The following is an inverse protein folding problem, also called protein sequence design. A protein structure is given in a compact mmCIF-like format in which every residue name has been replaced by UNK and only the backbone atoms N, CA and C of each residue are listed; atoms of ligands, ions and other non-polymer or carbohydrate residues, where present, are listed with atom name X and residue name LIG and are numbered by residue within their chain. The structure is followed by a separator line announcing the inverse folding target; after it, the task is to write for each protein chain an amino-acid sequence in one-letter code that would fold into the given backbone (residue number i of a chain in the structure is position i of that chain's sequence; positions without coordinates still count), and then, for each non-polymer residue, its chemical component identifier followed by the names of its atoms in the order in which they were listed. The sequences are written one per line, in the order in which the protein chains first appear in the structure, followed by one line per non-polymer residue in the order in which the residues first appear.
data_IF_257867185393
#
_entry.id   IF_257867185393
#
_cell.length_a   1.000
_cell.length_b   1.000
_cell.length_c   1.000
_cell.angle_alpha   90.00
_cell.angle_beta   90.00
_cell.angle_gamma   90.00
#
_symmetry.space_group_name_H-M   'P 1'
#
loop_
_entity.id
_entity.type
_entity.pdbx_description
1 polymer ?
#
# COMPACT_ATOMS: atom_id res chain seq x y z
N UNK A 1 34.21 31.24 -22.22
CA UNK A 1 33.65 30.81 -21.33
C UNK A 1 32.36 29.63 -20.56
N UNK A 2 33.27 28.86 -20.23
CA UNK A 2 31.95 27.69 -20.36
C UNK A 2 31.39 28.04 -18.32
N UNK A 3 30.09 28.36 -18.39
CA UNK A 3 29.38 28.14 -17.73
C UNK A 3 29.01 27.17 -17.38
N UNK A 4 29.88 26.57 -16.11
CA UNK A 4 29.37 25.53 -15.29
C UNK A 4 28.15 25.51 -14.72
N UNK A 5 27.48 24.30 -15.67
CA UNK A 5 25.70 24.32 -15.30
C UNK A 5 25.80 23.76 -13.72
N UNK A 6 25.89 24.12 -12.51
CA UNK A 6 25.74 23.55 -11.29
C UNK A 6 24.92 22.40 -11.54
N UNK A 7 25.76 21.12 -11.73
CA UNK A 7 24.58 19.95 -11.41
C UNK A 7 23.84 20.41 -10.54
N UNK A 8 22.45 20.02 -11.10
CA UNK A 8 21.25 20.46 -10.25
C UNK A 8 21.46 19.29 -8.84
N UNK A 9 21.70 19.22 -7.59
CA UNK A 9 21.37 17.80 -6.85
C UNK A 9 19.87 17.80 -6.10
N UNK A 10 19.88 16.34 -6.25
CA UNK A 10 18.23 15.93 -6.21
C UNK A 10 17.78 14.65 -5.21
N UNK A 11 17.00 14.94 -4.66
CA UNK A 11 16.44 14.25 -3.87
C UNK A 11 15.64 13.68 -4.02
N UNK A 12 15.53 11.92 -4.25
CA UNK A 12 14.75 11.29 -4.69
C UNK A 12 13.82 10.49 -3.40
N UNK A 13 12.56 10.59 -3.43
CA UNK A 13 11.83 9.48 -2.62
C UNK A 13 11.15 8.95 -3.07
N UNK A 14 11.05 7.61 -2.41
CA UNK A 14 9.98 6.37 -2.99
C UNK A 14 9.10 5.98 -2.10
N UNK A 15 8.38 5.52 -2.92
CA UNK A 15 6.60 4.88 -1.81
C UNK A 15 6.53 3.54 -3.13
N UNK A 16 7.25 2.59 -2.52
CA UNK A 16 7.19 1.47 -3.46
C UNK A 16 6.27 0.12 -2.70
N UNK A 17 5.35 0.29 -3.63
CA UNK A 17 4.61 -1.50 -3.50
C UNK A 17 4.87 -2.52 -4.08
N UNK A 18 3.74 -3.74 -3.75
CA UNK A 18 4.00 -4.39 -4.96
C UNK A 18 3.66 -4.51 -6.41
N UNK A 19 2.85 -3.66 -6.26
CA UNK A 19 2.43 -3.22 -7.87
C UNK A 19 2.65 -1.96 -8.60
N UNK A 20 3.03 -0.93 -7.70
CA UNK A 20 3.45 -0.02 -8.53
C UNK A 20 4.55 0.65 -7.76
N UNK A 21 5.21 1.69 -8.07
CA UNK A 21 6.25 2.39 -7.09
C UNK A 21 5.94 3.87 -7.31
N UNK A 22 5.96 4.72 -6.80
CA UNK A 22 5.65 6.40 -6.99
C UNK A 22 7.05 6.92 -6.41
N UNK A 23 8.26 7.29 -7.40
CA UNK A 23 9.22 7.84 -7.30
C UNK A 23 8.71 9.67 -7.07
N UNK A 24 9.42 10.56 -6.64
CA UNK A 24 9.57 11.66 -6.53
C UNK A 24 11.23 12.40 -6.49
N UNK A 25 11.38 12.90 -7.49
CA UNK A 25 12.44 13.87 -7.89
C UNK A 25 12.18 15.25 -7.40
N UNK A 26 12.97 15.61 -6.07
CA UNK A 26 12.70 16.66 -5.90
C UNK A 26 14.46 17.42 -6.41
N UNK A 27 14.20 19.11 -6.72
CA UNK A 27 15.46 19.38 -7.06
C UNK A 27 14.80 20.96 -6.80
N UNK A 28 15.19 21.44 -6.04
CA UNK A 28 15.33 23.08 -5.61
C UNK A 28 13.44 23.05 -4.85
N UNK A 29 12.89 23.50 -5.63
CA UNK A 29 11.45 23.57 -5.61
C UNK A 29 10.42 22.69 -6.56
N UNK A 30 11.61 22.03 -7.25
CA UNK A 30 10.34 21.35 -8.59
C UNK A 30 10.47 19.75 -7.86
N UNK A 31 9.35 19.61 -8.23
CA UNK A 31 9.14 18.18 -8.14
C UNK A 31 8.75 17.53 -9.45
N UNK A 32 9.16 16.09 -9.54
CA UNK A 32 8.75 15.45 -10.61
C UNK A 32 8.36 13.86 -10.52
N UNK A 33 6.88 14.02 -10.22
CA UNK A 33 6.43 12.69 -10.04
C UNK A 33 6.96 11.65 -11.33
N UNK A 34 6.98 10.00 -11.12
CA UNK A 34 7.58 9.27 -11.88
C UNK A 34 7.22 8.07 -11.48
N UNK A 35 6.39 7.26 -11.92
CA UNK A 35 6.06 6.03 -12.03
C UNK A 35 6.41 4.57 -12.73
N UNK A 36 6.51 3.79 -11.83
CA UNK A 36 7.37 2.46 -12.46
C UNK A 36 6.40 1.24 -11.56
N UNK A 37 7.26 -0.25 -12.59
CA UNK A 37 6.45 -1.05 -11.59
C UNK A 37 7.10 -1.39 -10.38
N UNK A 38 6.03 -2.06 -9.64
CA UNK A 38 6.13 -2.07 -8.09
C UNK A 38 7.46 -2.96 -7.48
N UNK A 39 8.05 -2.33 -7.19
CA UNK A 39 9.17 -3.16 -5.60
C UNK A 39 9.27 -3.70 -4.58
N UNK A 40 9.22 -4.80 -4.84
CA UNK A 40 9.21 -5.44 -3.55
C UNK A 40 9.80 -6.48 -3.03
N UNK A 41 10.67 -6.73 -2.44
CA UNK A 41 11.98 -7.68 -2.23
C UNK A 41 12.05 -8.70 -1.61
N UNK A 42 10.88 -8.91 -1.08
CA UNK A 42 10.28 -10.24 -0.94
C UNK A 42 9.49 -10.86 -1.95
N UNK A 43 9.36 -9.93 -3.00
CA UNK A 43 8.78 -11.08 -4.38
C UNK A 43 9.71 -10.76 -5.52
N UNK A 44 10.19 -9.78 -5.54
CA UNK A 44 11.12 -9.70 -6.84
C UNK A 44 12.81 -10.53 -6.70
N UNK A 45 13.47 -10.92 -7.80
CA UNK A 45 14.60 -10.77 -7.70
C UNK A 45 15.38 -9.74 -8.24
N UNK A 46 16.60 -10.27 -7.79
CA UNK A 46 17.79 -8.61 -8.19
C UNK A 46 17.82 -7.90 -9.51
N UNK A 47 17.80 -8.85 -10.33
CA UNK A 47 17.82 -8.98 -11.96
C UNK A 47 16.36 -7.57 -11.86
N UNK A 48 15.21 -8.02 -11.38
CA UNK A 48 14.02 -8.07 -11.55
C UNK A 48 13.78 -6.33 -11.23
N UNK A 49 14.57 -6.18 -10.02
CA UNK A 49 14.78 -4.94 -9.39
C UNK A 49 15.62 -3.77 -10.40
N UNK A 50 16.86 -4.40 -10.50
CA UNK A 50 17.73 -3.66 -12.11
C UNK A 50 17.32 -2.96 -13.18
N UNK A 51 16.08 -4.21 -14.20
CA UNK A 51 15.64 -3.81 -14.82
C UNK A 51 14.45 -2.79 -14.37
N UNK A 52 13.54 -2.53 -13.44
CA UNK A 52 12.82 -1.47 -13.35
C UNK A 52 13.56 -0.03 -12.60
N UNK A 53 14.62 -0.09 -12.06
CA UNK A 53 15.44 0.90 -11.69
C UNK A 53 16.31 1.42 -13.22
N UNK A 54 16.96 0.34 -13.77
CA UNK A 54 17.69 1.08 -15.26
C UNK A 54 16.57 1.49 -16.42
N UNK A 55 15.87 0.42 -16.53
CA UNK A 55 14.67 0.72 -18.03
C UNK A 55 13.37 1.92 -17.63
N UNK A 56 12.71 1.81 -16.69
CA UNK A 56 11.96 2.59 -16.10
C UNK A 56 12.44 4.07 -15.32
N UNK A 57 13.23 3.78 -14.32
CA UNK A 57 13.28 5.22 -13.80
C UNK A 57 14.33 5.77 -14.04
N UNK A 58 15.68 5.46 -14.62
CA UNK A 58 16.80 6.28 -14.69
C UNK A 58 16.39 7.27 -16.22
N UNK A 59 16.01 6.65 -17.51
CA UNK A 59 15.71 7.49 -18.23
C UNK A 59 15.01 8.41 -18.23
N UNK A 60 14.34 8.84 -17.31
CA UNK A 60 13.54 9.98 -16.29
C UNK A 60 14.61 10.73 -15.56
N UNK A 61 15.84 10.69 -15.24
CA UNK A 61 16.86 11.37 -14.39
C UNK A 61 17.73 11.16 -14.62
N UNK A 62 18.41 10.89 -16.09
CA UNK A 62 19.33 11.01 -16.64
C UNK A 62 20.31 12.19 -16.44
N UNK A 63 19.85 13.38 -16.47
CA UNK A 63 20.84 15.18 -16.33
C UNK A 63 20.49 15.26 -14.89
N UNK A 64 20.15 14.28 -13.87
CA UNK A 64 19.88 14.93 -12.70
C UNK A 64 21.48 14.31 -11.67
N UNK A 65 22.30 14.70 -10.44
CA UNK A 65 22.58 14.19 -10.11
C UNK A 65 22.13 14.31 -8.55
N UNK A 66 21.90 12.57 -8.39
CA UNK A 66 21.25 11.95 -7.12
C UNK A 66 22.05 12.24 -6.33
N UNK A 67 21.71 13.26 -4.93
CA UNK A 67 22.56 13.28 -3.41
C UNK A 67 22.09 12.22 -2.79
N UNK A 68 20.32 12.41 -2.70
CA UNK A 68 20.51 11.17 -1.35
C UNK A 68 18.96 10.45 -1.79
N UNK A 69 18.64 9.19 -1.56
CA UNK A 69 17.32 8.48 -1.61
C UNK A 69 16.85 7.75 -0.61
N UNK A 70 15.42 8.18 -0.42
CA UNK A 70 14.94 8.12 0.49
C UNK A 70 13.81 7.04 0.26
N UNK A 71 13.75 5.57 0.27
CA UNK A 71 13.26 4.58 0.10
C UNK A 71 12.39 3.86 0.79
N UNK A 72 11.27 4.13 1.08
CA UNK A 72 10.03 3.38 1.86
C UNK A 72 9.43 2.56 1.05
N UNK A 73 9.71 1.04 1.40
CA UNK A 73 9.52 -0.32 0.33
C UNK A 73 8.73 -1.08 0.94
N UNK A 74 7.68 -1.74 1.10
CA UNK A 74 6.98 -3.09 1.02
C UNK A 74 8.30 -3.92 1.22
N UNK A 75 7.79 -4.81 2.19
CA UNK A 75 8.92 -6.24 1.92
C UNK A 75 10.50 -5.46 3.01
N UNK A 76 10.67 -4.07 3.42
CA UNK A 76 11.57 -3.71 3.90
C UNK A 76 11.81 -4.02 5.19
N UNK A 77 10.43 -4.59 5.61
CA UNK A 77 10.93 -5.02 7.58
C UNK A 77 12.00 -5.99 7.68
N UNK A 78 12.06 -6.85 7.11
CA UNK A 78 13.10 -7.99 7.06
C UNK A 78 14.22 -7.16 6.63
N UNK A 79 15.17 -7.12 7.79
CA UNK A 79 16.68 -6.57 7.56
C UNK A 79 17.42 -7.32 6.45
N UNK A 80 17.35 -8.34 6.17
CA UNK A 80 17.83 -8.70 5.24
C UNK A 80 17.94 -8.32 3.39
N UNK A 81 16.67 -8.23 3.23
CA UNK A 81 15.83 -7.47 2.51
C UNK A 81 16.07 -6.24 2.27
N UNK A 82 16.02 -5.30 3.30
CA UNK A 82 16.44 -3.64 3.41
C UNK A 82 18.19 -3.23 2.95
N UNK A 83 18.99 -4.89 3.60
CA UNK A 83 20.26 -4.73 3.43
C UNK A 83 20.63 -4.97 1.27
N UNK A 84 19.75 -5.76 0.94
CA UNK A 84 19.97 -5.83 -0.19
C UNK A 84 19.48 -5.02 -1.16
N UNK A 85 18.12 -4.41 -0.74
CA UNK A 85 17.54 -3.08 -1.17
C UNK A 85 18.98 -2.13 -1.22
N UNK A 86 19.42 -1.65 -0.67
CA UNK A 86 20.05 -0.88 -0.16
C UNK A 86 21.36 -1.16 -1.17
N UNK A 87 22.25 -2.69 -1.47
CA UNK A 87 23.01 -2.65 -1.92
C UNK A 87 22.61 -2.49 -3.80
N UNK A 88 21.43 -2.98 -3.95
CA UNK A 88 20.84 -2.59 -5.61
C UNK A 88 20.71 -1.13 -5.94
N UNK A 89 20.29 -0.47 -4.83
CA UNK A 89 20.17 0.88 -5.09
C UNK A 89 21.58 1.61 -5.34
N UNK A 90 22.31 1.66 -4.80
CA UNK A 90 24.27 1.53 -4.08
C UNK A 90 24.29 1.25 -5.58
N UNK A 91 24.41 0.12 -6.39
CA UNK A 91 25.29 -0.26 -7.46
C UNK A 91 24.11 0.88 -8.85
N UNK A 92 22.86 1.29 -8.82
CA UNK A 92 22.12 2.21 -9.61
C UNK A 92 22.59 3.70 -9.37
N UNK A 93 22.83 3.75 -7.95
CA UNK A 93 23.06 5.39 -7.87
C UNK A 93 24.28 4.85 -6.84
N UNK A 94 25.64 5.34 -7.71
CA UNK A 94 26.83 5.14 -6.45
C UNK A 94 27.52 6.24 -5.31
N UNK A 95 26.46 7.47 -6.20
CA UNK A 95 27.55 8.62 -5.32
C UNK A 95 26.04 9.36 -4.48
N UNK A 96 24.63 8.64 -4.34
CA UNK A 96 24.14 8.84 -3.46
C UNK A 96 24.05 8.32 -2.18
N UNK A 97 23.71 8.92 -0.84
CA UNK A 97 23.30 8.84 0.22
C UNK A 97 22.06 7.80 0.34
N UNK A 98 22.11 6.63 0.56
CA UNK A 98 20.68 5.86 0.91
C UNK A 98 19.90 5.16 1.98
N UNK A 99 18.91 5.43 2.00
CA UNK A 99 18.32 5.58 3.14
C UNK A 99 17.19 4.54 2.82
N UNK A 100 17.10 3.28 3.41
CA UNK A 100 15.65 2.45 3.35
C UNK A 100 15.21 2.17 4.88
N UNK A 101 13.98 2.43 4.16
CA UNK A 101 12.81 2.62 5.30
C UNK A 101 11.20 1.58 5.14
N UNK A 102 10.62 1.38 5.82
CA UNK A 102 9.21 0.43 5.29
C UNK A 102 8.11 1.19 4.82
N UNK A 103 7.23 0.69 4.35
CA UNK A 103 6.29 1.31 3.79
C UNK A 103 5.31 1.87 4.99
N UNK A 104 5.40 1.19 6.33
CA UNK A 104 4.83 1.42 7.31
C UNK A 104 5.12 3.08 7.67
N UNK A 105 6.15 2.97 7.90
CA UNK A 105 7.07 4.54 8.04
C UNK A 105 6.66 5.10 7.26
N UNK A 106 6.21 5.02 5.89
CA UNK A 106 5.73 5.82 5.15
C UNK A 106 4.60 6.60 5.07
N UNK A 107 3.61 5.43 5.49
CA UNK A 107 2.13 5.44 6.09
C UNK A 107 2.10 6.30 7.45
N UNK A 108 2.65 5.84 8.49
CA UNK A 108 2.68 6.72 9.55
C UNK A 108 3.57 8.08 10.03
N UNK A 109 4.56 8.42 8.80
CA UNK A 109 5.25 9.87 8.67
C UNK A 109 3.67 10.21 7.87
N UNK A 110 3.32 10.23 6.78
CA UNK A 110 2.58 10.81 5.89
C UNK A 110 1.32 11.37 6.94
N UNK A 111 0.96 10.43 8.16
CA UNK A 111 0.00 10.35 8.85
C UNK A 111 0.15 11.42 10.36
N UNK A 112 1.40 11.09 10.61
CA UNK A 112 1.36 11.97 11.75
C UNK A 112 2.51 12.65 11.47
N UNK A 113 3.91 12.70 10.57
CA UNK A 113 4.47 13.71 10.92
C UNK A 113 5.57 12.63 11.95
N UNK A 114 5.87 13.63 12.88
CA UNK A 114 6.65 13.22 14.18
C UNK A 114 5.69 12.80 15.30
N UNK A 115 4.21 13.08 15.37
CA UNK A 115 3.40 12.77 16.39
C UNK A 115 3.14 11.02 16.68
N UNK A 116 2.93 10.68 17.61
CA UNK A 116 2.13 9.16 18.28
C UNK A 116 1.07 9.15 17.67
N UNK A 117 1.22 7.82 17.09
CA UNK A 117 -0.15 7.21 16.51
C UNK A 117 -0.18 5.46 15.90
N UNK A 118 -0.97 5.34 15.76
CA UNK A 118 -1.38 3.77 15.49
C UNK A 118 -1.45 3.91 13.39
N UNK A 119 -0.87 3.78 12.73
CA UNK A 119 -1.26 4.04 11.48
C UNK A 119 -1.48 2.44 10.77
N UNK A 120 -2.25 2.02 9.78
CA UNK A 120 -2.76 1.25 9.35
C UNK A 120 -2.60 1.36 7.66
N UNK A 121 -2.29 0.46 7.51
CA UNK A 121 -1.97 0.47 5.92
C UNK A 121 -3.13 -0.59 4.98
N UNK A 122 -4.28 -0.07 4.30
CA UNK A 122 -4.96 -1.32 3.95
C UNK A 122 -5.37 -0.85 2.30
N UNK A 123 -4.47 -1.57 1.66
CA UNK A 123 -4.37 -1.69 0.40
C UNK A 123 -4.56 -2.70 -0.60
N UNK A 124 -3.73 -3.46 -1.18
CA UNK A 124 -3.89 -4.61 -1.98
C UNK A 124 -3.77 -6.00 -0.50
N UNK A 125 -2.85 -5.50 0.29
CA UNK A 125 -2.58 -5.78 1.91
C UNK A 125 -2.79 -5.30 3.14
N UNK A 126 -2.82 -5.44 3.96
CA UNK A 126 -2.75 -4.72 5.03
C UNK A 126 -1.58 -4.80 5.96
N UNK A 127 -1.24 -3.73 6.58
CA UNK A 127 -0.20 -4.12 7.87
C UNK A 127 -0.45 -2.64 8.97
N UNK A 128 0.09 -3.04 10.23
CA UNK A 128 -0.30 -1.74 10.96
C UNK A 128 0.97 -1.78 11.75
N UNK A 129 1.00 -0.55 12.26
CA UNK A 129 2.55 0.04 12.87
C UNK A 129 2.05 0.76 14.35
N UNK A 130 3.03 0.82 14.97
CA UNK A 130 2.44 2.09 15.95
C UNK A 130 3.61 3.20 15.67
N UNK A 131 4.03 4.25 16.14
CA UNK A 131 5.11 5.53 15.82
C UNK A 131 4.90 6.01 16.81
N UNK A 132 6.02 6.39 16.87
CA UNK A 132 6.44 7.60 18.03
C UNK A 132 7.62 8.56 17.49
N UNK A 133 7.95 9.57 17.39
CA UNK A 133 8.67 10.63 16.78
C UNK A 133 9.21 10.45 15.42
N UNK A 134 8.35 9.91 14.85
CA UNK A 134 8.44 10.15 13.20
C UNK A 134 9.69 8.20 13.11
N UNK A 135 9.22 7.51 13.90
CA UNK A 135 10.12 6.16 14.15
C UNK A 135 8.98 5.02 14.17
N UNK A 136 9.17 3.86 13.64
CA UNK A 136 8.26 3.00 13.78
C UNK A 136 8.55 2.15 15.07
N UNK A 137 8.01 2.32 16.08
CA UNK A 137 8.48 1.62 17.37
C UNK A 137 7.70 -0.02 17.66
N UNK A 138 6.96 -0.38 17.32
CA UNK A 138 6.24 -1.09 17.02
C UNK A 138 5.77 -1.85 15.62
N UNK A 139 5.15 -3.12 15.17
CA UNK A 139 4.47 -3.61 14.78
C UNK A 139 3.12 -4.66 15.05
N UNK A 140 2.13 -4.86 14.51
CA UNK A 140 0.99 -5.91 15.15
C UNK A 140 1.56 -6.62 14.32
N UNK A 141 1.76 -7.91 14.88
CA UNK A 141 1.78 -9.18 13.60
C UNK A 141 0.47 -10.11 13.19
N UNK A 142 0.61 -10.00 11.74
CA UNK A 142 -0.29 -10.12 10.78
C UNK A 142 0.02 -11.88 10.28
N UNK A 143 -0.63 -12.95 10.11
CA UNK A 143 -0.81 -13.78 9.18
C UNK A 143 -0.71 -13.06 8.22
N UNK A 144 -0.20 -13.80 7.30
CA UNK A 144 -0.25 -13.67 5.67
C UNK A 144 -1.82 -13.87 5.28
N UNK A 145 -1.80 -12.97 4.13
CA UNK A 145 -2.81 -13.93 3.50
C UNK A 145 -2.87 -15.50 2.98
N UNK A 146 -4.18 -15.87 3.03
CA UNK A 146 -5.94 -15.96 3.23
C UNK A 146 -5.78 -15.47 5.03
N UNK A 147 -5.23 -15.92 5.70
CA UNK A 147 -5.56 -16.24 7.49
C UNK A 147 -5.24 -15.09 7.74
N UNK A 148 -4.93 -13.46 7.38
CA UNK A 148 -4.51 -12.75 7.22
C UNK A 148 -4.78 -11.43 6.47
N UNK A 149 -3.97 -10.33 6.74
CA UNK A 149 -4.50 -9.30 5.71
C UNK A 149 -5.96 -8.60 5.94
N UNK A 150 -6.60 -8.43 6.50
CA UNK A 150 -8.04 -8.23 7.25
C UNK A 150 -7.92 -6.56 6.62
N UNK A 151 -8.89 -6.16 6.72
CA UNK A 151 -9.40 -5.28 6.32
C UNK A 151 -8.84 -4.44 4.92
N UNK A 152 -7.72 -5.76 4.11
CA UNK A 152 -7.51 -5.07 2.61
C UNK A 152 -8.42 -5.62 1.52
N UNK A 153 -7.81 -5.14 0.46
CA UNK A 153 -8.67 -5.25 -0.95
C UNK A 153 -8.65 -6.79 -1.24
N UNK A 154 -7.42 -7.69 -0.97
CA UNK A 154 -7.00 -9.13 -1.13
C UNK A 154 -7.81 -9.97 0.05
N UNK A 155 -8.50 -9.48 1.05
CA UNK A 155 -9.00 -10.24 2.20
C UNK A 155 -10.53 -9.85 1.92
N UNK A 156 -11.06 -8.49 1.41
CA UNK A 156 -12.48 -8.41 1.12
C UNK A 156 -13.26 -9.48 -0.61
N UNK A 157 -11.65 -9.34 -1.43
CA UNK A 157 -12.08 -10.14 -2.63
C UNK A 157 -12.39 -11.25 -2.81
N UNK A 158 -11.45 -11.77 -1.43
CA UNK A 158 -11.59 -13.44 -1.22
C UNK A 158 -13.09 -13.77 -0.43
N UNK A 159 -13.85 -12.68 0.25
CA UNK A 159 -14.72 -13.14 0.22
C UNK A 159 -15.80 -12.93 -0.48
N UNK A 160 -15.98 -12.52 -1.63
CA UNK A 160 -16.25 -12.33 -3.05
C UNK A 160 -16.09 -13.26 -3.61
N UNK A 161 -15.13 -14.13 -3.46
CA UNK A 161 -14.52 -15.60 -3.78
C UNK A 161 -15.25 -16.32 -3.52
N UNK A 162 -15.31 -16.19 -2.28
CA UNK A 162 -16.15 -17.49 -1.14
C UNK A 162 -17.43 -17.56 -1.30
N UNK A 163 -17.77 -16.30 -1.66
CA UNK A 163 -20.07 -16.37 -1.89
C UNK A 163 -19.61 -16.63 -3.08
N UNK A 164 -19.39 -16.59 -4.08
CA UNK A 164 -19.12 -17.35 -5.23
C UNK A 164 -18.74 -18.86 -5.29
N UNK A 165 -18.05 -19.19 -4.37
CA UNK A 165 -18.09 -20.86 -4.74
C UNK A 165 -19.16 -21.39 -3.87
N UNK A 166 -19.60 -20.45 -2.48
CA UNK A 166 -20.84 -21.23 -1.87
C UNK A 166 -22.33 -20.69 -2.64
N UNK A 167 -22.60 -20.27 -3.37
CA UNK A 167 -23.31 -19.96 -4.39
C UNK A 167 -24.21 -18.46 -3.95
N UNK A 168 -23.65 -18.36 -2.85
CA UNK A 168 -24.37 -16.92 -2.20
C UNK A 168 -24.00 -15.69 -2.81
N UNK A 169 -23.20 -15.43 -3.59
CA UNK A 169 -23.01 -14.30 -4.17
C UNK A 169 -24.26 -13.75 -5.44
N UNK A 170 -24.85 -12.27 -5.27
CA UNK A 170 -25.86 -11.82 -5.92
C UNK A 170 -25.68 -12.33 -7.73
N UNK A 171 -26.64 -12.70 -8.24
CA UNK A 171 -26.74 -13.37 -9.71
C UNK A 171 -26.09 -11.83 -10.51
N UNK A 172 -26.29 -10.79 -10.32
CA UNK A 172 -25.95 -9.55 -11.20
C UNK A 172 -24.69 -9.32 -10.63
N UNK A 173 -23.95 -9.97 -9.93
CA UNK A 173 -22.35 -9.31 -9.43
C UNK A 173 -21.40 -10.35 -10.00
N UNK A 174 -22.40 -11.65 -9.91
CA UNK A 174 -21.75 -12.70 -10.86
C UNK A 174 -21.59 -12.88 -12.20
N UNK A 175 -22.71 -12.11 -13.19
CA UNK A 175 -22.68 -12.43 -14.45
C UNK A 175 -22.02 -10.75 -14.52
N UNK A 176 -21.63 -9.72 -14.02
CA UNK A 176 -20.82 -8.88 -14.04
C UNK A 176 -19.45 -9.13 -14.16
N UNK A 177 -19.08 -10.12 -12.99
CA UNK A 177 -18.15 -10.54 -13.02
C UNK A 177 -17.45 -11.17 -13.90
N UNK A 178 -18.17 -12.28 -14.76
CA UNK A 178 -18.27 -13.08 -15.82
C UNK A 178 -18.18 -12.31 -17.35
N UNK A 179 -18.95 -10.96 -17.22
CA UNK A 179 -19.15 -10.08 -18.80
C UNK A 179 -17.60 -9.60 -18.69
N UNK A 180 -17.05 -8.97 -17.75
CA UNK A 180 -15.77 -8.39 -17.84
C UNK A 180 -14.55 -9.04 -17.90
N UNK A 181 -14.39 -10.46 -17.20
CA UNK A 181 -13.54 -11.17 -17.28
C UNK A 181 -13.13 -11.62 -18.96
N UNK A 182 -12.14 -11.52 -19.54
CA UNK A 182 -11.47 -12.27 -21.10
C UNK A 182 -11.72 -13.32 -20.51
N UNK A 183 -11.09 -14.08 -18.91
CA UNK A 183 -11.14 -15.10 -18.21
C UNK A 183 -11.84 -15.62 -17.85
N UNK A 184 -12.48 -17.20 -18.09
CA UNK A 184 -13.35 -17.29 -17.60
C UNK A 184 -13.14 -17.68 -15.70
N UNK A 185 -14.58 -17.40 -15.26
CA UNK A 185 -14.24 -17.76 -13.71
C UNK A 185 -14.08 -18.66 -12.82
N UNK A 186 -13.91 -19.52 -13.75
CA UNK A 186 -13.78 -20.72 -13.53
C UNK A 186 -11.78 -21.17 -13.19
N UNK A 187 -11.23 -20.33 -14.25
CA UNK A 187 -9.84 -20.34 -14.41
C UNK A 187 -9.14 -19.44 -13.70
N UNK A 188 -10.17 -18.20 -13.64
CA UNK A 188 -9.96 -16.81 -12.39
C UNK A 188 -9.78 -18.20 -10.75
N UNK A 189 -10.67 -19.19 -10.72
CA UNK A 189 -10.82 -19.75 -9.28
C UNK A 189 -9.55 -20.67 -9.48
N UNK A 190 -9.02 -21.31 -10.79
CA UNK A 190 -7.93 -22.28 -10.73
C UNK A 190 -6.43 -21.18 -10.62
N UNK A 191 -6.42 -19.87 -10.96
CA UNK A 191 -5.24 -18.81 -10.27
C UNK A 191 -5.54 -18.16 -9.18
N UNK A 192 -6.52 -18.61 -8.72
CA UNK A 192 -6.99 -17.93 -7.10
C UNK A 192 -6.50 -19.37 -6.14
N UNK A 193 -6.53 -20.39 -6.10
CA UNK A 193 -5.56 -21.41 -5.81
C UNK A 193 -4.17 -21.69 -5.72
N UNK A 194 -3.66 -20.73 -6.67
CA UNK A 194 -2.54 -21.00 -6.35
C UNK A 194 -2.33 -19.64 -6.01
N UNK A 195 -1.54 -19.83 -4.75
CA UNK A 195 -1.17 -19.40 -3.02
C UNK A 195 0.05 -18.16 -3.58
N UNK A 196 0.90 -18.35 -5.09
CA UNK A 196 1.66 -17.28 -4.99
C UNK A 196 0.77 -16.02 -5.42
N UNK A 197 -0.21 -16.23 -6.85
CA UNK A 197 -1.20 -15.36 -7.21
C UNK A 197 -2.54 -15.16 -6.31
N UNK A 198 -3.23 -15.66 -5.76
CA UNK A 198 -3.99 -15.90 -4.88
C UNK A 198 -4.57 -14.11 -4.18
N UNK A 199 -3.56 -13.56 -3.63
CA UNK A 199 -3.67 -12.36 -3.08
C UNK A 199 -3.83 -11.21 -3.58
N UNK A 200 -2.77 -11.21 -5.41
CA UNK A 200 -2.92 -10.38 -6.13
C UNK A 200 -4.47 -9.98 -6.67
N UNK A 201 -5.09 -11.54 -7.18
CA UNK A 201 -6.48 -11.95 -7.93
C UNK A 201 -7.53 -11.66 -6.87
N UNK A 202 -7.50 -11.76 -5.47
CA UNK A 202 -8.62 -11.51 -4.91
C UNK A 202 -8.65 -9.94 -4.67
N UNK A 203 -7.93 -9.43 -4.66
CA UNK A 203 -7.53 -7.92 -4.67
C UNK A 203 -7.88 -7.13 -5.92
N UNK A 204 -7.86 -7.68 -6.87
CA UNK A 204 -8.53 -7.57 -8.52
C UNK A 204 -9.79 -7.60 -8.30
N UNK A 205 -10.22 -8.85 -7.95
CA UNK A 205 -11.66 -9.55 -7.93
C UNK A 205 -12.62 -7.84 -7.57
N UNK A 206 -12.24 -8.05 -6.15
CA UNK A 206 -12.58 -6.13 -5.44
C UNK A 206 -12.60 -4.96 -6.15
N UNK A 207 -11.36 -4.71 -6.83
CA UNK A 207 -11.40 -3.51 -7.66
C UNK A 207 -12.60 -3.95 -9.06
N UNK A 208 -12.72 -5.22 -9.55
CA UNK A 208 -13.79 -5.39 -10.46
C UNK A 208 -15.20 -4.86 -10.50
N UNK A 209 -15.47 -5.25 -9.07
CA UNK A 209 -17.02 -4.97 -8.49
C UNK A 209 -17.09 -3.95 -8.02
N UNK A 210 -16.30 -3.12 -7.43
CA UNK A 210 -16.07 -1.58 -7.20
C UNK A 210 -17.10 -0.70 -7.99
N UNK A 211 -15.68 -0.90 -9.48
CA UNK A 211 -15.74 -0.01 -10.44
C UNK A 211 -16.68 -0.51 -11.48
N UNK A 212 -17.63 -1.48 -11.23
CA UNK A 212 -18.65 -2.20 -12.10
C UNK A 212 -19.53 -0.84 -11.99
N UNK A 213 -20.45 -0.43 -13.14
CA UNK A 213 -21.05 0.14 -13.31
C UNK A 213 -22.51 0.25 -12.55
N UNK A 214 -22.96 -1.79 -11.96
CA UNK A 214 -23.83 -1.76 -11.23
C UNK A 214 -23.32 -1.58 -9.67
N UNK A 215 -22.65 -1.39 -9.29
CA UNK A 215 -22.47 -1.20 -8.03
C UNK A 215 -22.63 0.13 -7.37
N UNK A 216 -22.88 1.25 -8.84
CA UNK A 216 -23.62 2.44 -8.17
C UNK A 216 -25.29 2.29 -7.96
N UNK A 217 -25.71 1.07 -7.84
CA UNK A 217 -26.77 0.48 -7.56
C UNK A 217 -26.90 0.22 -5.71
N UNK A 218 -27.65 0.35 -4.91
CA UNK A 218 -28.01 0.37 -3.88
C UNK A 218 -27.71 -1.03 -3.54
N UNK A 219 -28.42 -2.02 -3.35
CA UNK A 219 -28.36 -3.37 -3.33
C UNK A 219 -27.10 -3.85 -3.74
N UNK A 220 -26.29 -3.52 -4.55
CA UNK A 220 -24.87 -3.94 -4.63
C UNK A 220 -23.76 -3.16 -3.64
N UNK A 221 -23.79 -2.17 -3.11
CA UNK A 221 -23.35 -1.65 -2.48
C UNK A 221 -23.67 -1.74 -1.41
N UNK A 222 -24.68 -2.48 -0.69
CA UNK A 222 -25.03 -2.91 0.57
C UNK A 222 -24.85 -4.57 0.96
N UNK A 223 -24.46 -5.27 -0.12
CA UNK A 223 -23.83 -6.33 -0.52
C UNK A 223 -22.36 -6.64 0.10
N UNK A 224 -21.54 -5.31 -0.88
CA UNK A 224 -20.05 -5.54 -0.68
C UNK A 224 -19.79 -4.54 0.49
N UNK A 225 -20.59 -3.84 1.19
CA UNK A 225 -20.45 -3.13 2.49
C UNK A 225 -20.23 -4.07 3.79
N UNK A 226 -21.55 -5.15 3.49
CA UNK A 226 -21.59 -6.63 4.32
C UNK A 226 -20.02 -7.02 4.24
N UNK A 227 -19.61 -7.21 3.42
CA UNK A 227 -17.62 -7.98 3.25
C UNK A 227 -16.91 -7.13 3.92
N UNK A 228 -17.10 -6.22 3.42
CA UNK A 228 -15.98 -4.42 4.17
C UNK A 228 -16.65 -4.84 5.60
N UNK A 229 -17.55 -4.87 6.36
CA UNK A 229 -17.43 -4.89 7.83
C UNK A 229 -17.45 -6.64 8.41
N UNK A 230 -17.96 -6.85 7.74
CA UNK A 230 -17.22 -8.61 8.22
C UNK A 230 -15.70 -8.40 8.11
N UNK A 231 -15.19 -7.80 7.00
CA UNK A 231 -13.23 -8.01 7.19
C UNK A 231 -12.87 -7.04 8.33
N UNK A 232 -13.90 -5.95 8.97
CA UNK A 232 -13.30 -4.68 9.59
C UNK A 232 -13.63 -5.56 11.03
N UNK A 233 -14.16 -6.08 10.86
CA UNK A 233 -14.42 -6.90 12.71
C UNK A 233 -13.49 -7.83 13.12
N UNK A 234 -12.97 -8.58 11.96
CA UNK A 234 -11.90 -9.29 11.82
C UNK A 234 -10.69 -8.78 12.52
N UNK A 235 -10.52 -7.51 11.56
CA UNK A 235 -9.55 -6.84 11.90
C UNK A 235 -9.58 -6.03 13.23
N UNK A 236 -10.36 -5.28 13.83
CA UNK A 236 -11.21 -5.09 15.12
C UNK A 236 -10.49 -5.58 16.02
N UNK A 237 -10.69 -6.78 16.13
CA UNK A 237 -10.44 -7.93 17.45
C UNK A 237 -8.89 -8.15 17.39
N UNK A 238 -8.22 -8.60 16.06
CA UNK A 238 -7.17 -8.58 16.03
C UNK A 238 -5.58 -6.94 16.34
N UNK A 239 -6.34 -5.99 16.00
CA UNK A 239 -5.95 -4.36 16.03
C UNK A 239 -6.19 -4.23 17.73
N UNK A 240 -7.88 -4.57 18.66
CA UNK A 240 -7.68 -4.77 19.97
C UNK A 240 -6.82 -5.80 20.52
N UNK A 241 -7.08 -6.79 20.09
CA UNK A 241 -5.77 -7.43 21.08
C UNK A 241 -4.72 -7.08 21.26
N UNK A 242 -4.32 -6.46 20.32
CA UNK A 242 -2.44 -6.12 20.09
C UNK A 242 -2.54 -4.44 20.46
N UNK A 243 -3.43 -3.90 20.50
CA UNK A 243 -3.00 -2.18 20.60
C UNK A 243 -4.23 -1.97 21.60
N UNK A 244 -4.51 -2.78 22.78
CA UNK A 244 -5.59 -2.01 23.42
C UNK A 244 -5.45 -0.67 24.78
N UNK A 245 -4.62 -0.88 24.78
CA UNK A 245 -3.93 0.54 25.92
C UNK A 245 -3.73 1.55 25.12
N UNK A 246 -2.95 1.58 23.79
CA UNK A 246 -2.63 2.35 22.61
C UNK A 246 -4.28 2.91 21.97
N UNK A 247 -4.91 1.86 22.02
CA UNK A 247 -6.20 2.73 21.18
C UNK A 247 -7.24 3.84 22.13
N UNK A 248 -6.90 3.80 23.45
CA UNK A 248 -7.17 4.72 24.21
C UNK A 248 -6.65 6.20 24.43
N UNK A 249 -5.07 6.43 23.92
CA UNK A 249 -4.56 7.26 23.99
C UNK A 249 -4.08 7.87 22.75
N UNK A 250 -3.75 6.97 21.60
CA UNK A 250 -2.93 7.30 20.20
C UNK A 250 -4.42 7.29 19.70
N UNK A 251 -4.00 8.38 18.53
CA UNK A 251 -4.62 8.53 17.29
C UNK A 251 -4.46 7.69 16.77
N UNK A 252 -5.42 6.84 15.49
CA UNK A 252 -5.72 6.03 14.25
C UNK A 252 -5.99 6.30 13.30
N UNK A 253 -4.94 6.03 12.25
CA UNK A 253 -5.30 6.94 10.64
C UNK A 253 -4.78 5.62 10.26
N UNK A 254 -5.35 5.44 8.59
CA UNK A 254 -5.48 5.02 7.63
C UNK A 254 -4.95 5.27 6.52
N UNK A 255 -3.77 4.67 5.44
CA UNK A 255 -3.24 4.40 4.36
C UNK A 255 -3.79 3.94 2.99
N UNK A 256 -3.94 4.08 2.02
CA UNK A 256 -3.97 2.98 0.70
C UNK A 256 -5.34 2.89 -0.15
N UNK A 257 -5.35 2.22 -0.94
CA UNK A 257 -6.45 2.69 -1.82
C UNK A 257 -7.77 2.07 -1.26
N UNK A 258 -7.38 0.88 -0.52
CA UNK A 258 -8.92 0.34 -0.30
C UNK A 258 -9.85 0.93 1.08
N UNK A 259 -8.84 1.42 1.85
CA UNK A 259 -9.77 2.31 3.30
C UNK A 259 -10.10 3.92 2.05
N UNK A 260 -9.28 4.03 1.13
CA UNK A 260 -9.75 5.78 0.52
C UNK A 260 -11.45 4.89 0.22
N UNK A 261 -11.51 4.01 -1.01
CA UNK A 261 -12.55 4.21 -1.87
C UNK A 261 -13.75 3.36 -0.58
N UNK A 262 -13.37 2.94 0.59
CA UNK A 262 -14.44 2.43 1.48
C UNK A 262 -14.18 3.45 2.95
N UNK A 263 -14.31 4.77 2.68
CA UNK A 263 -13.60 5.76 3.52
C UNK A 263 -14.81 5.62 4.65
N UNK A 264 -15.91 5.70 3.94
CA UNK A 264 -17.04 6.20 4.80
C UNK A 264 -17.44 4.76 5.87
N UNK A 265 -17.09 3.65 5.03
CA UNK A 265 -17.85 2.43 5.66
C UNK A 265 -16.51 2.37 7.03
N UNK A 266 -15.33 2.69 7.28
CA UNK A 266 -14.53 2.33 7.76
C UNK A 266 -14.84 3.61 8.87
N UNK A 267 -14.89 4.77 8.56
CA UNK A 267 -15.23 5.82 9.94
C UNK A 267 -16.40 5.61 10.51
N UNK A 268 -17.71 4.88 9.59
CA UNK A 268 -18.79 4.09 10.43
C UNK A 268 -18.53 3.26 11.48
N UNK A 269 -17.45 2.58 11.00
CA UNK A 269 -17.37 1.09 11.95
C UNK A 269 -16.84 1.22 13.26
N UNK A 270 -15.58 2.20 12.55
CA UNK A 270 -14.91 2.69 13.85
C UNK A 270 -15.08 3.78 15.07
N UNK A 271 -16.40 4.27 14.55
CA UNK A 271 -16.98 5.21 15.35
C UNK A 271 -18.30 4.85 16.37
N UNK A 272 -18.76 3.45 15.56
CA UNK A 272 -19.52 2.43 16.64
C UNK A 272 -18.74 1.76 17.99
N UNK A 273 -17.09 1.49 17.73
CA UNK A 273 -16.47 0.99 18.20
C UNK A 273 -15.89 1.97 19.60
N UNK A 274 -15.96 3.10 19.21
CA UNK A 274 -15.87 4.31 19.85
C UNK A 274 -14.71 4.87 19.58
N UNK A 275 -14.14 4.53 18.64
CA UNK A 275 -12.34 4.71 17.78
C UNK A 275 -12.86 6.31 16.96
N UNK A 276 -12.41 7.59 16.96
CA UNK A 276 -12.62 8.37 15.66
C UNK A 276 -11.41 8.35 15.20
N UNK A 277 -11.81 7.83 13.92
CA UNK A 277 -10.29 8.16 12.60
C UNK A 277 -9.52 9.45 12.50
N UNK A 278 -8.65 9.47 12.42
CA UNK A 278 -7.99 10.77 12.17
C UNK A 278 -7.78 11.13 11.18
N UNK A 279 -6.80 10.43 10.11
CA UNK A 279 -6.80 10.26 8.97
C UNK A 279 -7.04 9.43 7.98
N UNK A 280 -7.90 9.50 6.70
CA UNK A 280 -7.80 8.64 5.69
C UNK A 280 -6.88 9.14 5.17
N UNK A 281 -5.84 8.48 4.08
CA UNK A 281 -5.37 9.11 3.06
C UNK A 281 -4.99 7.92 2.15
N UNK A 282 -4.90 8.20 0.90
CA UNK A 282 -4.93 7.43 -0.47
C UNK A 282 -3.51 7.09 -0.60
N UNK A 283 -2.82 7.56 -0.76
CA UNK A 283 -0.92 7.46 -1.37
C UNK A 283 -0.38 8.24 0.08
N UNK A 284 0.68 7.55 0.53
CA UNK A 284 1.52 8.82 1.76
C UNK A 284 2.87 9.54 0.96
N UNK A 285 2.97 9.51 -0.35
CA UNK A 285 4.01 10.34 -0.92
C UNK A 285 3.62 11.96 -0.46
N UNK A 286 2.57 12.66 -0.85
CA UNK A 286 2.40 13.82 -0.24
C UNK A 286 2.89 14.32 0.90
N UNK A 287 2.20 13.34 1.72
CA UNK A 287 2.73 13.76 3.54
C UNK A 287 4.22 13.50 3.75
N UNK A 288 5.28 12.47 2.66
CA UNK A 288 6.62 12.14 2.93
C UNK A 288 6.87 13.34 2.23
N UNK A 289 6.88 13.87 1.15
CA UNK A 289 7.49 15.40 0.72
C UNK A 289 7.51 16.48 1.55
N UNK A 290 6.02 16.92 2.16
CA UNK A 290 5.99 17.83 2.97
C UNK A 290 7.04 17.52 4.64
N UNK A 291 6.97 16.19 4.58
CA UNK A 291 8.16 16.39 5.99
C UNK A 291 9.42 16.26 5.74
N UNK A 292 9.94 15.80 4.49
CA UNK A 292 11.63 15.75 3.96
C UNK A 292 11.29 17.40 3.56
N UNK A 293 11.04 17.99 3.48
CA UNK A 293 11.10 19.43 2.96
C UNK A 293 11.31 20.42 4.11
N UNK A 294 10.78 19.68 4.93
CA UNK A 294 10.88 20.50 6.65
C UNK A 294 11.91 20.49 7.57
N UNK A 295 12.41 19.50 7.14
CA UNK A 295 13.85 19.23 7.61
C UNK A 295 15.12 19.44 7.26
#
# INVERSE_FOLDING_TARGET
MFIFDEKRMSIILADAGATSTTWVVINNSQEKLIHTSGINPAINNDSQIEAILFDELKPHIYSTTVKKILFYGAGCLDHSRALRMDKILRTAFNTAEIIIKTDIEAAGISAFGVAKGIVVISGTGSSTGLMDGGTLVDVMPSKAYPEGDYASGAHIGALIVRDYNEGSIPIEIKKELISRNKVSLDELFVLFQDSKQSKMIASRVLAYVVTAPLFKQAIHKEYVRGLVNESLNLFYEQLKGHYTSNLATHSLSFVGGTVFTFKDEFRQFFQHKGIQINRIIRTPIKGLIDFHKNQ
#
